data_IF_190936453340
#
_entry.id   IF_190936453340
#
_cell.length_a   1.000
_cell.length_b   1.000
_cell.length_c   1.000
_cell.angle_alpha   90.00
_cell.angle_beta   90.00
_cell.angle_gamma   90.00
#
_symmetry.space_group_name_H-M   'P 1'
#
loop_
_entity.id
_entity.type
_entity.pdbx_description
1 polymer ?
#
# COMPACT_ATOMS: atom_id res chain seq x y z
N UNK A 1 2.53 -14.68 6.21
CA UNK A 1 1.36 -13.94 5.33
C UNK A 1 -0.07 -13.90 6.79
N UNK A 2 -0.39 -15.06 6.89
CA UNK A 2 -1.50 -14.66 7.93
C UNK A 2 -2.10 -13.90 9.21
N UNK A 3 -0.91 -13.88 9.60
CA UNK A 3 -0.52 -12.89 11.09
C UNK A 3 -0.33 -11.32 10.54
N UNK A 4 0.08 -10.98 9.46
CA UNK A 4 0.26 -9.70 8.35
C UNK A 4 -1.37 -9.23 8.14
N UNK A 5 -2.01 -10.48 7.31
CA UNK A 5 -3.31 -10.04 7.17
C UNK A 5 -4.43 -9.55 8.58
N UNK A 6 -4.26 -10.26 9.69
CA UNK A 6 -5.27 -10.25 10.59
C UNK A 6 -4.87 -8.73 11.16
N UNK A 7 -3.46 -7.98 10.86
CA UNK A 7 -2.85 -6.98 11.54
C UNK A 7 -3.55 -5.76 10.91
N UNK A 8 -3.28 -6.34 9.12
CA UNK A 8 -3.82 -5.28 8.08
C UNK A 8 -5.37 -5.08 8.58
N UNK A 9 -6.42 -6.38 8.91
CA UNK A 9 -7.62 -5.89 8.62
C UNK A 9 -8.23 -5.45 9.96
N UNK A 10 -7.42 -5.60 11.02
CA UNK A 10 -7.48 -4.42 12.12
C UNK A 10 -7.40 -2.81 11.72
N UNK A 11 -5.80 -2.39 11.30
CA UNK A 11 -5.63 -1.21 11.39
C UNK A 11 -6.03 -0.80 10.37
N UNK A 12 -6.14 -1.25 8.96
CA UNK A 12 -6.51 -0.14 8.15
C UNK A 12 -8.14 0.25 8.74
N UNK A 13 -9.19 -0.50 9.78
CA UNK A 13 -9.93 0.71 10.06
C UNK A 13 -9.89 1.84 10.98
N UNK A 14 -8.82 1.95 11.71
CA UNK A 14 -8.62 2.81 12.53
C UNK A 14 -7.51 4.36 12.08
N UNK A 15 -7.80 4.54 10.45
CA UNK A 15 -7.79 5.86 9.68
C UNK A 15 -7.93 6.85 10.12
N UNK A 16 -8.76 7.03 10.88
CA UNK A 16 -9.78 8.38 11.79
C UNK A 16 -8.48 8.53 12.87
N UNK A 17 -8.02 7.99 12.97
CA UNK A 17 -7.14 8.27 14.75
C UNK A 17 -5.81 8.03 13.95
N UNK A 18 -5.24 8.47 12.75
CA UNK A 18 -3.80 8.99 12.30
C UNK A 18 -3.91 10.08 11.86
N UNK A 19 -2.98 10.79 12.78
CA UNK A 19 -2.68 12.24 12.04
C UNK A 19 -1.24 12.61 12.80
N UNK A 20 -0.75 13.99 12.02
CA UNK A 20 0.47 14.29 12.66
C UNK A 20 0.25 14.23 13.81
N UNK A 21 2.27 13.29 14.50
CA UNK A 21 2.14 13.16 15.71
C UNK A 21 1.36 12.28 16.88
N UNK A 22 0.71 11.40 16.16
CA UNK A 22 0.11 10.02 16.25
C UNK A 22 -0.28 9.01 15.04
N UNK A 23 0.25 7.96 15.10
CA UNK A 23 0.23 7.38 14.04
C UNK A 23 -0.09 6.06 14.36
N UNK A 24 -1.16 4.84 14.09
CA UNK A 24 -1.31 3.37 14.12
C UNK A 24 -0.42 2.73 14.15
N UNK A 25 0.49 1.94 15.00
CA UNK A 25 1.12 0.90 15.32
C UNK A 25 0.96 -0.36 14.95
N UNK A 26 0.76 -1.48 13.93
CA UNK A 26 0.09 -2.91 13.75
C UNK A 26 1.16 -3.77 14.14
N UNK A 27 2.00 -3.53 14.44
CA UNK A 27 3.51 -4.13 14.88
C UNK A 27 4.67 -4.10 13.99
N UNK A 28 5.74 -4.64 14.54
CA UNK A 28 7.46 -4.56 13.66
C UNK A 28 7.05 -4.75 11.67
N UNK A 29 7.98 -4.38 11.51
CA UNK A 29 7.50 -4.97 9.92
C UNK A 29 8.99 -6.10 9.90
N UNK A 30 8.00 -7.81 9.78
CA UNK A 30 8.75 -8.48 9.71
C UNK A 30 9.04 -8.91 8.08
N UNK A 31 9.54 -7.80 7.00
CA UNK A 31 10.01 -7.89 5.88
C UNK A 31 11.11 -8.87 5.91
N UNK A 32 11.35 -10.37 5.36
CA UNK A 32 12.31 -11.29 5.08
C UNK A 32 12.59 -12.17 6.26
N UNK A 33 11.44 -12.25 7.58
CA UNK A 33 11.39 -12.87 8.37
C UNK A 33 10.60 -13.84 7.86
N UNK A 34 11.06 -15.52 8.36
CA UNK A 34 10.49 -16.28 7.76
C UNK A 34 10.73 -16.88 6.22
N UNK A 35 9.29 -17.29 5.87
CA UNK A 35 9.45 -18.24 4.64
C UNK A 35 8.27 -17.06 3.67
N UNK A 36 7.93 -15.89 3.43
CA UNK A 36 7.40 -15.02 3.15
C UNK A 36 8.22 -15.40 1.78
N UNK A 37 7.18 -15.07 0.64
CA UNK A 37 7.50 -14.95 -0.64
C UNK A 37 7.78 -13.56 -0.80
N UNK A 38 8.57 -13.40 -2.13
CA UNK A 38 8.81 -12.13 -2.80
C UNK A 38 7.44 -10.54 -2.22
N UNK A 39 6.74 -11.38 -3.03
CA UNK A 39 5.41 -10.74 -3.12
C UNK A 39 4.40 -10.29 -1.84
N UNK A 40 4.39 -11.37 -0.93
CA UNK A 40 4.64 -11.34 0.32
C UNK A 40 5.02 -9.78 1.34
N UNK A 41 6.12 -10.22 1.02
CA UNK A 41 7.42 -9.16 1.70
C UNK A 41 6.67 -7.94 1.12
N UNK A 42 6.72 -8.10 -0.20
CA UNK A 42 6.55 -6.44 -0.74
C UNK A 42 5.18 -5.99 -0.21
N UNK A 43 3.51 -6.77 -0.24
CA UNK A 43 2.73 -6.40 0.47
C UNK A 43 2.85 -6.04 1.65
N UNK A 44 3.89 -6.68 2.31
CA UNK A 44 3.85 -6.35 3.74
C UNK A 44 4.57 -4.94 3.90
N UNK A 45 5.06 -4.94 3.32
CA UNK A 45 5.67 -3.04 3.29
C UNK A 45 4.77 -2.32 3.03
N UNK A 46 4.37 -2.38 1.52
CA UNK A 46 3.51 -1.62 1.01
C UNK A 46 2.18 -1.02 1.72
N UNK A 47 1.87 -2.36 2.31
CA UNK A 47 0.79 -1.93 3.36
C UNK A 47 0.74 -1.08 4.66
N UNK A 48 2.05 -1.22 5.43
CA UNK A 48 2.47 -0.48 6.64
C UNK A 48 2.69 1.13 5.85
N UNK A 49 3.33 1.26 4.88
CA UNK A 49 4.00 2.72 3.88
C UNK A 49 2.42 2.84 4.07
N UNK A 50 1.39 2.33 3.49
CA UNK A 50 -0.14 3.03 3.05
C UNK A 50 -0.64 3.42 4.27
N UNK A 51 -0.39 2.43 5.38
CA UNK A 51 -0.89 2.89 6.46
C UNK A 51 -0.62 3.98 7.41
N UNK A 52 0.69 4.27 7.24
CA UNK A 52 1.37 5.27 7.97
C UNK A 52 2.34 4.96 8.91
N UNK A 53 2.11 3.07 9.25
CA UNK A 53 2.50 2.91 10.43
C UNK A 53 4.35 2.96 10.63
N UNK A 54 4.52 3.12 11.68
CA UNK A 54 6.04 3.01 11.99
C UNK A 54 7.18 2.26 11.13
N UNK A 55 8.08 1.97 10.80
CA UNK A 55 8.65 1.44 9.56
C UNK A 55 9.75 0.87 10.44
N UNK A 56 9.42 0.08 11.87
CA UNK A 56 10.65 -0.73 12.55
C UNK A 56 11.03 -1.94 12.02
N UNK A 57 12.29 -2.43 11.82
CA UNK A 57 12.51 -3.47 11.01
C UNK A 57 12.73 -4.67 12.00
N UNK A 58 11.99 -5.69 12.31
CA UNK A 58 11.81 -6.48 13.20
C UNK A 58 13.09 -8.10 13.13
N UNK A 59 13.66 -7.37 11.47
CA UNK A 59 14.75 -8.59 11.02
C UNK A 59 15.82 -8.19 11.17
N UNK A 60 17.12 -9.38 10.80
CA UNK A 60 18.51 -9.28 11.52
C UNK A 60 19.19 -8.15 10.06
N UNK A 61 19.36 -6.87 10.21
CA UNK A 61 19.96 -6.36 9.50
C UNK A 61 21.12 -6.73 8.71
N UNK A 62 22.51 -7.77 9.38
CA UNK A 62 23.63 -8.38 8.68
C UNK A 62 23.06 -9.12 7.96
N UNK A 63 21.86 -9.84 7.51
CA UNK A 63 22.09 -10.99 6.91
C UNK A 63 20.50 -10.84 5.99
N UNK A 64 19.98 -9.51 5.43
CA UNK A 64 19.65 -9.09 4.76
C UNK A 64 19.53 -9.48 2.93
N UNK A 65 18.62 -10.46 2.39
CA UNK A 65 19.14 -10.70 1.54
C UNK A 65 18.60 -9.29 -0.04
N UNK A 66 19.14 -9.19 -1.02
CA UNK A 66 18.99 -8.23 -1.91
C UNK A 66 17.62 -7.89 -2.15
N UNK A 67 17.03 -9.20 -2.62
CA UNK A 67 15.38 -8.96 -2.43
C UNK A 67 14.43 -8.06 -1.47
N UNK A 68 14.86 -8.17 0.14
CA UNK A 68 14.80 -7.33 1.25
C UNK A 68 14.62 -6.29 1.16
N UNK A 69 16.39 -6.01 0.81
CA UNK A 69 16.66 -4.71 0.81
C UNK A 69 16.00 -3.71 -0.46
N UNK A 70 16.12 -4.50 -1.61
CA UNK A 70 14.88 -3.54 -2.58
C UNK A 70 13.47 -3.34 -1.98
N UNK A 71 12.62 -3.96 -1.27
CA UNK A 71 11.64 -3.84 -0.98
C UNK A 71 11.41 -2.23 0.15
N UNK A 72 12.90 -2.36 1.41
CA UNK A 72 12.51 -1.69 2.10
C UNK A 72 13.23 -0.76 2.08
N UNK A 73 14.04 -0.51 1.08
CA UNK A 73 14.46 0.96 0.47
C UNK A 73 14.06 1.09 -1.03
N UNK A 74 12.59 0.82 -0.80
CA UNK A 74 11.87 1.38 -2.55
C UNK A 74 11.69 2.87 -1.79
N UNK A 75 11.92 4.27 -2.08
CA UNK A 75 11.99 4.97 -1.69
C UNK A 75 10.70 6.00 -2.20
N UNK A 76 9.96 5.10 -3.12
CA UNK A 76 8.76 5.47 -3.24
C UNK A 76 7.33 5.29 -2.35
N UNK A 77 7.51 3.92 -1.92
CA UNK A 77 6.86 4.07 -0.86
C UNK A 77 6.83 4.35 0.39
N UNK A 78 8.29 4.46 0.77
CA UNK A 78 8.86 5.35 1.60
C UNK A 78 8.62 6.79 1.69
N UNK A 79 8.26 7.60 0.14
CA UNK A 79 7.84 8.82 0.41
C UNK A 79 6.49 8.81 0.76
N UNK A 80 5.44 7.91 0.17
CA UNK A 80 3.95 7.62 0.95
C UNK A 80 4.18 7.55 2.48
N UNK A 81 5.15 6.59 3.11
CA UNK A 81 4.84 6.68 4.32
C UNK A 81 5.05 7.91 5.04
N UNK A 82 6.34 9.09 4.94
CA UNK A 82 6.75 9.54 5.51
C UNK A 82 5.86 10.95 5.02
N UNK A 83 5.21 11.18 4.76
CA UNK A 83 4.08 12.40 3.45
C UNK A 83 3.36 13.19 5.15
N UNK A 84 4.27 14.58 4.87
CA UNK A 84 3.62 15.43 5.76
C UNK A 84 2.44 15.68 6.36
N UNK A 85 1.36 15.03 5.38
CA UNK A 85 -0.16 15.11 5.77
C UNK A 85 -0.52 14.01 6.84
N UNK A 86 0.48 13.30 7.05
CA UNK A 86 0.34 12.17 8.65
C UNK A 86 -1.16 11.15 8.34
N UNK A 87 -1.66 11.08 6.79
CA UNK A 87 -2.50 10.80 6.75
C UNK A 87 -3.09 8.80 6.83
N UNK A 88 -3.67 8.40 7.36
CA UNK A 88 -3.69 7.23 7.10
C UNK A 88 -4.13 6.30 5.66
N UNK A 89 -3.99 5.41 5.23
CA UNK A 89 -4.77 5.07 4.10
C UNK A 89 -6.43 4.54 4.71
N UNK A 90 -7.31 4.96 3.72
CA UNK A 90 -8.85 4.91 3.76
C UNK A 90 -9.28 3.78 2.93
N UNK A 91 -9.39 2.05 3.91
CA UNK A 91 -10.32 1.16 2.37
C UNK A 91 -11.24 1.59 2.27
N UNK A 92 -11.65 1.58 1.03
CA UNK A 92 -12.86 1.91 0.10
C UNK A 92 -13.26 1.11 -0.42
N UNK A 93 -13.17 -0.07 -0.31
CA UNK A 93 -13.33 -1.44 -1.02
C UNK A 93 -12.67 -2.68 -0.27
N UNK A 94 -13.38 -3.24 -0.18
CA UNK A 94 -13.57 -4.66 0.94
C UNK A 94 -13.78 -5.99 0.14
N UNK A 95 -12.67 -6.13 -0.73
CA UNK A 95 -13.02 -7.45 -1.35
C UNK A 95 -12.03 -8.30 -1.53
N UNK A 96 -12.45 -9.57 -2.43
CA UNK A 96 -10.84 -10.38 -2.45
C UNK A 96 -9.41 -9.49 -3.01
N UNK A 97 -10.35 -8.25 -3.71
CA UNK A 97 -8.97 -8.09 -3.93
C UNK A 97 -9.48 -6.22 -2.61
N UNK A 98 -8.61 -5.62 -2.17
CA UNK A 98 -9.21 -4.58 -0.78
C UNK A 98 -8.76 -3.64 -2.13
N UNK A 99 -9.22 -2.54 -2.31
CA UNK A 99 -8.92 -1.08 -2.61
C UNK A 99 -8.54 -0.02 -1.30
N UNK A 100 -7.32 0.82 -1.44
CA UNK A 100 -7.72 1.59 -0.03
C UNK A 100 -6.96 3.01 -0.87
N UNK A 101 -7.15 4.14 0.11
CA UNK A 101 -6.84 5.65 -1.05
C UNK A 101 -6.11 6.25 0.36
N UNK A 102 -4.94 7.17 -0.05
CA UNK A 102 -4.29 7.53 0.66
C UNK A 102 -4.13 9.60 0.23
N UNK A 103 -4.59 10.34 1.00
CA UNK A 103 -4.36 11.94 0.07
C UNK A 103 -2.76 11.79 0.74
N UNK A 104 -2.46 12.58 0.32
CA UNK A 104 -0.47 13.25 0.24
C UNK A 104 -0.64 14.68 -0.05
N UNK A 105 0.34 15.27 1.25
CA UNK A 105 0.55 16.81 1.29
C UNK A 105 1.03 17.34 0.07
N UNK A 106 1.05 16.48 -1.13
CA UNK A 106 1.74 17.14 -2.52
C UNK A 106 0.35 17.11 -3.74
N UNK A 107 -1.27 17.26 -2.96
CA UNK A 107 -1.99 16.83 -3.53
C UNK A 107 -2.33 16.24 -4.56
N UNK A 108 -1.41 14.89 -4.22
CA UNK A 108 -1.30 13.41 -4.87
C UNK A 108 -2.13 12.72 -4.25
N UNK A 109 -3.27 11.68 -4.84
CA UNK A 109 -3.22 10.10 -3.97
C UNK A 109 -2.78 9.31 -4.06
N UNK A 110 -2.34 8.34 -3.46
CA UNK A 110 -1.70 7.52 -3.19
C UNK A 110 -3.13 6.10 -3.28
N UNK A 111 -2.70 5.36 -4.26
CA UNK A 111 -3.77 4.16 -4.51
C UNK A 111 -3.63 2.61 -4.67
N UNK A 112 -3.94 1.77 -3.84
CA UNK A 112 -2.92 0.64 -3.29
C UNK A 112 -4.31 -0.64 -3.58
N UNK A 113 -3.77 -1.64 -4.75
CA UNK A 113 -4.80 -2.77 -4.42
C UNK A 113 -4.33 -4.07 -3.68
N UNK A 114 -4.84 -4.29 -2.84
CA UNK A 114 -4.55 -5.55 -2.32
C UNK A 114 -4.84 -6.66 -2.59
N UNK A 115 -4.10 -7.89 -3.18
CA UNK A 115 -5.04 -9.31 -3.07
C UNK A 115 -4.68 -10.32 -2.18
N UNK A 116 -5.44 -9.94 -1.39
CA UNK A 116 -5.32 -10.96 -0.12
C UNK A 116 -6.01 -12.71 -0.24
N UNK A 117 -5.93 -12.80 -1.25
CA UNK A 117 -6.42 -14.47 -1.65
C UNK A 117 -5.12 -15.04 -1.63
N UNK A 118 -4.95 -16.71 -1.91
CA UNK A 118 -3.77 -17.47 -2.37
C UNK A 118 -3.98 -17.53 -3.79
N UNK A 119 -4.48 -17.04 -4.93
CA UNK A 119 -4.72 -17.14 -6.44
C UNK A 119 -5.06 -15.67 -6.87
N UNK A 120 -4.38 -15.91 -8.32
CA UNK A 120 -3.80 -14.21 -8.83
C UNK A 120 -5.64 -14.15 -9.41
N UNK A 121 -6.07 -12.72 -9.22
CA UNK A 121 -6.99 -11.89 -9.22
C UNK A 121 -7.19 -11.28 -10.48
N UNK A 122 -7.89 -11.35 -11.01
CA UNK A 122 -8.40 -9.88 -11.99
C UNK A 122 -9.43 -8.93 -11.38
N UNK A 123 -8.94 -7.49 -11.55
CA UNK A 123 -9.40 -6.80 -11.05
C UNK A 123 -10.06 -5.19 -11.99
N UNK A 124 -11.38 -5.14 -12.03
CA UNK A 124 -12.01 -3.82 -13.16
C UNK A 124 -12.67 -3.13 -12.08
N UNK A 125 -12.49 -1.45 -11.92
CA UNK A 125 -12.53 -0.79 -11.12
C UNK A 125 -13.72 0.29 -11.87
N UNK A 126 -14.22 1.22 -11.68
CA UNK A 126 -15.06 2.41 -12.51
C UNK A 126 -14.27 3.76 -11.45
N UNK A 127 -13.61 4.16 -12.08
CA UNK A 127 -12.83 5.66 -11.94
C UNK A 127 -13.92 6.30 -10.86
N UNK A 128 -15.12 5.88 -11.15
CA UNK A 128 -16.02 7.21 -10.16
C UNK A 128 -15.73 6.42 -8.69
N UNK A 129 -15.23 5.24 -8.47
CA UNK A 129 -15.62 5.06 -7.06
C UNK A 129 -14.43 5.78 -6.39
N UNK A 130 -13.70 6.46 -6.83
CA UNK A 130 -12.43 7.20 -6.63
C UNK A 130 -12.94 8.52 -6.60
N UNK A 131 -13.69 9.23 -7.99
CA UNK A 131 -14.26 10.77 -7.85
C UNK A 131 -15.24 10.94 -6.59
N UNK A 132 -16.36 9.47 -6.39
CA UNK A 132 -16.94 10.07 -5.36
C UNK A 132 -16.30 9.80 -3.51
N UNK A 133 -15.04 9.73 -3.57
CA UNK A 133 -14.98 9.23 -2.26
C UNK A 133 -13.94 10.51 -1.84
N UNK A 134 -14.86 11.30 -0.54
CA UNK A 134 -14.64 12.44 0.20
C UNK A 134 -13.58 12.24 0.92
N UNK A 135 -12.49 11.28 0.81
CA UNK A 135 -11.44 11.53 1.94
C UNK A 135 -10.01 11.73 0.78
N UNK A 136 -10.38 12.12 -0.52
CA UNK A 136 -9.58 12.15 -1.09
C UNK A 136 -9.49 13.43 -2.10
N UNK A 137 -9.10 14.07 -3.01
CA UNK A 137 -8.79 14.88 -3.68
C UNK A 137 -8.27 13.94 -5.12
N UNK A 138 -9.26 13.59 -5.91
CA UNK A 138 -8.76 12.53 -6.46
C UNK A 138 -8.96 13.55 -7.94
N UNK A 139 -7.20 13.33 -8.62
CA UNK A 139 -7.46 14.32 -9.99
C UNK A 139 -7.28 13.43 -10.92
N UNK A 140 -8.60 13.31 -11.79
CA UNK A 140 -8.60 12.57 -12.85
C UNK A 140 -7.85 12.80 -13.95
N UNK A 141 -6.74 13.85 -14.18
CA UNK A 141 -6.17 14.41 -15.28
C UNK A 141 -4.95 13.92 -14.52
N UNK A 142 -4.59 13.64 -13.87
CA UNK A 142 -3.33 13.59 -12.88
C UNK A 142 -2.12 12.23 -13.95
N UNK A 143 -1.15 12.35 -14.25
CA UNK A 143 0.01 11.60 -14.25
C UNK A 143 -0.17 10.38 -13.21
N UNK A 144 -0.10 9.40 -13.51
CA UNK A 144 -0.50 7.82 -13.30
C UNK A 144 1.02 7.24 -12.84
N UNK A 145 1.48 7.24 -11.80
CA UNK A 145 3.34 6.38 -11.21
C UNK A 145 2.83 5.43 -10.59
N UNK A 146 3.36 4.13 -11.40
CA UNK A 146 3.59 2.51 -10.48
C UNK A 146 4.50 2.94 -9.36
N UNK A 147 4.35 2.69 -8.05
CA UNK A 147 5.41 3.07 -7.12
C UNK A 147 6.15 1.86 -7.00
N UNK A 148 5.96 0.36 -7.41
CA UNK A 148 6.41 -0.62 -7.39
C UNK A 148 7.82 -0.86 -8.17
N UNK A 149 7.27 -0.39 -9.83
CA UNK A 149 7.86 -0.25 -10.61
C UNK A 149 8.33 0.97 -11.18
N UNK A 150 8.59 1.91 -10.41
CA UNK A 150 8.96 3.10 -11.07
C UNK A 150 8.99 3.81 -12.37
N UNK A 151 7.52 3.79 -12.74
CA UNK A 151 7.54 3.80 -14.19
C UNK A 151 6.14 4.75 -14.07
N UNK A 152 5.56 5.85 -15.13
CA UNK A 152 4.58 6.10 -15.67
C UNK A 152 3.68 5.41 -16.16
N UNK A 153 2.53 5.27 -15.75
CA UNK A 153 1.48 4.08 -16.72
C UNK A 153 0.51 4.80 -17.20
N UNK A 154 0.24 4.27 -18.21
CA UNK A 154 -1.81 4.62 -18.63
C UNK A 154 -2.76 4.53 -17.50
N UNK A 155 -3.77 5.29 -17.36
CA UNK A 155 -4.82 5.08 -16.37
C UNK A 155 -5.49 3.56 -16.56
N UNK A 156 -5.50 2.74 -17.43
CA UNK A 156 -6.09 2.00 -17.87
C UNK A 156 -5.56 0.39 -17.23
N UNK A 157 -4.30 0.76 -17.02
CA UNK A 157 -3.20 0.13 -16.12
C UNK A 157 -3.67 -0.28 -14.38
N UNK A 158 -3.84 1.26 -14.19
CA UNK A 158 -4.35 1.55 -12.93
C UNK A 158 -5.92 0.95 -12.43
N UNK A 159 -7.11 0.84 -13.83
CA UNK A 159 -8.06 0.53 -13.37
C UNK A 159 -8.38 -0.38 -13.40
N UNK A 160 -7.85 -1.79 -13.74
CA UNK A 160 -7.92 -2.85 -14.26
C UNK A 160 -6.46 -3.83 -14.39
N UNK A 161 -6.40 -5.03 -14.28
CA UNK A 161 -5.48 -5.67 -14.39
C UNK A 161 -5.14 -7.34 -13.64
N UNK A 162 -4.10 -7.69 -13.74
CA UNK A 162 -4.25 -8.88 -12.93
C UNK A 162 -3.27 -8.72 -11.51
N UNK A 163 -3.30 -9.12 -10.14
CA UNK A 163 -2.74 -9.26 -9.12
C UNK A 163 -2.20 -10.65 -8.62
N UNK A 164 -1.07 -10.93 -8.91
CA UNK A 164 -0.67 -12.31 -8.01
C UNK A 164 -1.02 -12.58 -6.75
N UNK A 165 -1.22 -13.63 -6.52
CA UNK A 165 -1.97 -13.99 -5.11
C UNK A 165 -0.90 -13.14 -3.70
N UNK A 166 -1.52 -13.11 -2.81
CA UNK A 166 -0.84 -12.51 -1.87
C UNK A 166 -0.06 -10.54 -2.18
N UNK A 167 -0.35 -10.37 -3.18
CA UNK A 167 0.13 -9.08 -3.64
C UNK A 167 -0.49 -7.90 -3.66
N UNK A 168 0.44 -6.54 -4.02
CA UNK A 168 -0.17 -5.43 -4.16
C UNK A 168 0.24 -5.00 -5.12
N UNK A 169 -0.06 -3.94 -5.92
CA UNK A 169 -0.23 -2.82 -6.59
C UNK A 169 -0.34 -1.42 -5.95
N UNK A 170 0.63 -0.27 -6.13
CA UNK A 170 0.67 1.11 -5.64
C UNK A 170 1.02 2.00 -6.53
N UNK A 171 -0.17 2.91 -6.85
CA UNK A 171 0.05 3.79 -7.46
C UNK A 171 -0.28 5.11 -7.55
N UNK A 172 0.55 6.28 -7.32
CA UNK A 172 0.26 7.61 -7.11
C UNK A 172 -0.09 8.12 -8.57
N UNK A 173 -1.49 8.79 -7.88
CA UNK A 173 -1.98 10.15 -9.06
C UNK A 173 -2.08 11.52 -8.47
#
# INVERSE_FOLDING_TARGET
MNSIKKLYEHNVELYTYADVGHWNDPDMLEVGVGNFTYNENEAHFALWCMMASPLLLGNDIRSMSEDVLKIIANKHLISIDQDALGKQAKRIVKASVDVLVRPLSNGKTAICYFNKTDSTKTFSFDENIFENESYIDYNKDGEIFDCLTAQSVDKSDMLSGKIPARSVKVFTI
#
